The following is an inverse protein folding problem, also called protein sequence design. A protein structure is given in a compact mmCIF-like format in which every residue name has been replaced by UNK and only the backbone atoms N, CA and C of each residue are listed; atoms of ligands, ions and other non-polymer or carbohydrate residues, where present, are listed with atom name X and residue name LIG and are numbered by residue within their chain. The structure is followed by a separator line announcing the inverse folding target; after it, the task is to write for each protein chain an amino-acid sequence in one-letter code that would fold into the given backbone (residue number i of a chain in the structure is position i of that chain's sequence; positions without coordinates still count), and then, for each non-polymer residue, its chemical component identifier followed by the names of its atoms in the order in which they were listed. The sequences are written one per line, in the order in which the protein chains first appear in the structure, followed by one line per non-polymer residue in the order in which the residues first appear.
data_IF_717163051310
#
_entry.id   IF_717163051310
#
_cell.length_a   1.000
_cell.length_b   1.000
_cell.length_c   1.000
_cell.angle_alpha   90.00
_cell.angle_beta   90.00
_cell.angle_gamma   90.00
#
_symmetry.space_group_name_H-M   'P 1'
#
loop_
_entity.id
_entity.type
_entity.pdbx_description
1 polymer ?
#
# COMPACT_ATOMS: atom_id res chain seq x y z
N UNK A 1 40.27 25.21 11.57
CA UNK A 1 40.37 23.65 11.92
C UNK A 1 38.99 23.80 13.70
N UNK A 2 37.87 23.74 13.41
CA UNK A 2 37.86 21.76 13.92
C UNK A 2 36.04 22.62 12.47
N UNK A 3 35.75 21.52 11.30
CA UNK A 3 34.87 21.36 10.81
C UNK A 3 33.47 20.75 11.63
N UNK A 4 32.42 21.41 11.28
CA UNK A 4 31.02 20.49 11.56
C UNK A 4 30.24 20.59 10.03
N UNK A 5 29.52 19.31 10.15
CA UNK A 5 28.99 19.00 8.58
C UNK A 5 27.51 18.48 8.82
N UNK A 6 26.83 18.99 7.95
CA UNK A 6 25.46 18.55 7.84
C UNK A 6 24.40 18.86 8.19
N UNK A 7 23.44 19.82 7.89
CA UNK A 7 22.00 18.75 7.20
C UNK A 7 21.22 19.56 5.98
N UNK A 8 21.42 18.59 4.97
CA UNK A 8 20.81 18.75 3.96
C UNK A 8 19.07 18.25 3.76
N UNK A 9 18.08 19.02 3.53
CA UNK A 9 17.25 19.12 2.47
C UNK A 9 16.15 19.96 2.67
N UNK A 10 16.08 20.95 1.93
CA UNK A 10 15.33 21.60 1.63
C UNK A 10 13.55 20.02 1.50
N UNK A 11 12.89 20.06 2.33
CA UNK A 11 11.62 20.17 1.83
C UNK A 11 10.39 20.98 2.22
N UNK A 12 10.24 21.31 0.86
CA UNK A 12 9.08 22.46 0.80
C UNK A 12 7.70 22.13 1.49
N UNK A 13 7.16 22.56 2.50
CA UNK A 13 6.04 22.51 3.06
C UNK A 13 5.23 23.40 1.98
N UNK A 14 4.18 23.73 1.18
CA UNK A 14 3.14 24.03 0.52
C UNK A 14 2.22 24.39 2.09
N UNK A 15 2.47 25.54 2.59
CA UNK A 15 1.44 25.94 3.41
C UNK A 15 0.27 27.12 2.33
N UNK A 16 -0.77 26.64 2.24
CA UNK A 16 -1.91 27.51 1.62
C UNK A 16 -2.89 28.27 2.39
N UNK A 17 -2.92 29.20 2.64
CA UNK A 17 -3.36 30.06 3.98
C UNK A 17 -4.68 30.58 3.52
N UNK A 18 -6.21 30.55 3.98
CA UNK A 18 -7.12 31.29 3.97
C UNK A 18 -7.98 31.43 5.33
N UNK A 19 -7.58 33.19 5.55
CA UNK A 19 -7.97 33.61 6.51
C UNK A 19 -9.52 34.11 6.55
N UNK A 20 -9.93 33.95 7.91
CA UNK A 20 -10.97 35.01 7.88
C UNK A 20 -12.24 33.93 9.29
N UNK A 21 -12.02 34.96 10.50
CA UNK A 21 -13.14 33.97 11.03
C UNK A 21 -12.81 33.33 12.31
N UNK A 22 -13.73 33.71 14.01
CA UNK A 22 -12.65 33.68 14.90
C UNK A 22 -12.78 32.12 15.21
N UNK A 23 -11.51 31.21 15.49
CA UNK A 23 -11.21 30.29 16.23
C UNK A 23 -11.67 28.55 16.25
N UNK A 24 -11.84 28.31 15.27
CA UNK A 24 -11.93 27.13 14.61
C UNK A 24 -10.75 26.40 14.89
N UNK A 25 -10.60 25.76 15.87
CA UNK A 25 -8.81 24.74 16.11
C UNK A 25 -9.03 24.10 14.62
N UNK A 26 -8.18 24.25 13.79
CA UNK A 26 -8.01 23.23 12.83
C UNK A 26 -7.36 21.99 13.13
N UNK A 27 -7.68 21.17 13.57
CA UNK A 27 -7.18 20.17 13.60
C UNK A 27 -6.86 19.36 11.98
N UNK A 28 -5.49 19.10 12.40
CA UNK A 28 -4.95 18.46 10.73
C UNK A 28 -4.71 16.98 11.87
N UNK A 29 -5.66 15.94 11.71
CA UNK A 29 -5.92 14.83 11.93
C UNK A 29 -4.60 14.31 10.75
N UNK A 30 -3.58 13.60 11.34
CA UNK A 30 -2.39 12.91 10.71
C UNK A 30 -3.62 11.72 10.46
N UNK A 31 -3.34 11.36 9.06
CA UNK A 31 -3.56 10.13 8.37
C UNK A 31 -3.12 9.14 8.46
N UNK A 32 -2.88 8.54 9.72
CA UNK A 32 -2.20 7.26 9.26
C UNK A 32 -2.48 6.50 8.21
N UNK A 33 -1.68 5.67 7.44
CA UNK A 33 -2.04 5.11 5.97
C UNK A 33 -1.41 3.82 6.50
N UNK A 34 -2.57 3.10 6.45
CA UNK A 34 -2.02 1.68 6.35
C UNK A 34 -1.66 0.97 5.02
N UNK A 35 -0.81 0.13 5.07
CA UNK A 35 0.12 -0.20 4.13
C UNK A 35 -0.06 -1.94 4.01
N UNK A 36 -0.75 -2.51 2.97
CA UNK A 36 -1.32 -4.16 2.99
C UNK A 36 -0.11 -3.75 2.12
N UNK A 37 0.47 -5.31 1.48
CA UNK A 37 1.15 -5.77 0.75
C UNK A 37 0.44 -7.37 -0.24
N UNK A 38 0.49 -7.49 -1.21
CA UNK A 38 0.04 -8.81 -1.71
C UNK A 38 0.62 -9.26 -2.37
N UNK A 39 1.01 -10.40 -2.48
CA UNK A 39 1.91 -11.14 -3.34
C UNK A 39 1.29 -12.26 -3.69
N UNK A 40 1.83 -13.46 -5.07
CA UNK A 40 1.23 -14.24 -5.87
C UNK A 40 1.91 -15.94 -4.79
N UNK A 41 2.43 -15.28 -3.88
CA UNK A 41 3.43 -16.78 -3.24
C UNK A 41 2.83 -17.10 -2.66
N UNK A 42 1.63 -17.79 -2.07
CA UNK A 42 0.92 -18.41 -1.07
C UNK A 42 1.48 -19.60 -0.24
N UNK A 43 2.37 -20.29 -1.02
CA UNK A 43 2.58 -21.42 -0.48
C UNK A 43 3.84 -20.46 0.43
N UNK A 44 4.50 -19.57 0.08
CA UNK A 44 6.20 -19.37 1.44
C UNK A 44 5.11 -18.05 2.36
N UNK A 45 3.76 -18.30 2.59
CA UNK A 45 3.81 -17.19 3.88
C UNK A 45 2.63 -18.21 4.13
N UNK A 46 2.69 -18.34 5.79
CA UNK A 46 1.66 -18.65 6.31
C UNK A 46 0.01 -18.41 6.08
N UNK A 47 -0.75 -19.14 6.61
CA UNK A 47 -2.38 -18.92 6.20
C UNK A 47 -2.59 -18.17 7.35
N UNK A 48 -2.06 -17.57 8.37
CA UNK A 48 -2.16 -16.27 8.79
C UNK A 48 -1.51 -14.98 8.55
N UNK A 49 -1.75 -14.40 7.20
CA UNK A 49 -0.99 -13.27 6.57
C UNK A 49 -2.14 -12.46 7.34
N UNK A 50 -0.87 -11.18 7.92
CA UNK A 50 -1.88 -9.36 8.22
C UNK A 50 -2.18 -8.31 7.52
N UNK A 51 -1.15 -9.34 5.73
CA UNK A 51 -0.86 -7.85 4.99
C UNK A 51 0.24 -6.87 5.27
N UNK A 52 1.25 -7.74 6.41
CA UNK A 52 2.65 -6.72 6.49
C UNK A 52 3.65 -7.43 5.24
N UNK A 53 4.69 -6.37 5.09
CA UNK A 53 5.80 -6.66 4.34
C UNK A 53 5.95 -8.21 4.62
N UNK A 54 6.11 -8.30 5.76
CA UNK A 54 6.98 -9.97 6.04
C UNK A 54 5.70 -11.48 5.96
N UNK A 55 4.18 -11.13 6.27
CA UNK A 55 3.45 -11.69 5.94
C UNK A 55 2.02 -11.18 5.05
N UNK A 56 2.95 -11.10 3.53
CA UNK A 56 1.64 -10.85 3.09
C UNK A 56 0.35 -11.57 2.25
N UNK A 57 -0.75 -10.40 2.22
CA UNK A 57 -1.58 -11.06 1.74
C UNK A 57 -1.40 -12.38 0.60
N UNK A 58 -2.30 -13.11 -0.08
CA UNK A 58 -1.47 -14.06 -1.47
C UNK A 58 -2.55 -13.81 -2.46
N UNK A 59 -3.90 -12.80 -1.86
CA UNK A 59 -4.63 -12.37 -2.94
C UNK A 59 -5.18 -10.81 -3.02
N UNK A 60 -5.49 -10.16 -3.63
CA UNK A 60 -6.25 -9.02 -3.56
C UNK A 60 -7.82 -8.43 -2.97
N UNK A 61 -8.24 -9.82 -2.47
CA UNK A 61 -9.81 -10.04 -2.24
C UNK A 61 -9.54 -10.24 -0.93
N UNK A 62 -8.53 -10.66 -0.32
CA UNK A 62 -8.05 -10.72 1.45
C UNK A 62 -7.63 -9.55 1.86
N UNK A 63 -6.70 -8.60 1.15
CA UNK A 63 -6.49 -7.40 1.20
C UNK A 63 -8.06 -6.42 1.55
N UNK A 64 -8.83 -6.78 0.15
CA UNK A 64 -10.02 -5.80 0.42
C UNK A 64 -10.85 -6.16 1.80
N UNK A 65 -11.33 -7.75 2.06
CA UNK A 65 -11.78 -8.02 3.18
C UNK A 65 -11.28 -7.47 4.82
N UNK A 66 -9.90 -7.31 4.55
CA UNK A 66 -9.40 -7.03 5.74
C UNK A 66 -10.21 -5.41 6.00
N UNK A 67 -9.77 -4.61 4.54
CA UNK A 67 -10.18 -3.19 5.23
C UNK A 67 -11.67 -2.78 5.42
N UNK A 68 -12.53 -3.74 4.34
CA UNK A 68 -13.44 -3.96 4.75
C UNK A 68 -13.89 -4.25 6.37
N UNK A 69 -13.60 -4.98 7.07
CA UNK A 69 -13.60 -5.55 8.49
C UNK A 69 -13.18 -4.43 9.29
N UNK A 70 -12.74 -3.58 9.11
CA UNK A 70 -11.68 -2.61 9.84
C UNK A 70 -12.77 -1.51 9.65
N UNK A 71 -13.29 -1.17 8.83
CA UNK A 71 -14.35 -0.07 8.54
C UNK A 71 -15.42 -0.51 9.27
N UNK A 72 -16.01 -1.70 9.43
CA UNK A 72 -17.31 -2.01 10.04
C UNK A 72 -16.91 -1.94 11.69
N UNK A 73 -15.67 -2.29 11.76
CA UNK A 73 -15.25 -2.18 13.77
C UNK A 73 -14.88 -0.73 13.70
N UNK A 74 -15.18 0.18 12.83
CA UNK A 74 -15.12 1.98 13.07
C UNK A 74 -13.61 2.35 13.58
N UNK A 75 -12.93 0.81 13.34
CA UNK A 75 -10.86 1.85 13.49
C UNK A 75 -10.57 2.38 12.17
N UNK A 76 -11.13 2.20 10.99
CA UNK A 76 -10.58 2.69 9.49
C UNK A 76 -11.15 3.65 8.93
N UNK A 77 -12.22 3.82 9.68
CA UNK A 77 -13.59 4.83 8.33
C UNK A 77 -12.79 5.79 7.66
N UNK A 78 -11.64 6.57 8.12
CA UNK A 78 -11.47 7.57 7.80
C UNK A 78 -10.32 7.63 7.00
N UNK A 79 -9.40 6.36 7.51
CA UNK A 79 -7.67 5.80 6.88
C UNK A 79 -7.72 5.42 5.50
N UNK A 80 -6.46 6.18 5.12
CA UNK A 80 -6.25 5.60 3.63
C UNK A 80 -5.10 4.68 3.59
N UNK A 81 -5.91 3.60 3.16
CA UNK A 81 -5.01 2.04 3.06
C UNK A 81 -4.62 1.98 1.43
N UNK A 82 -3.34 2.12 1.23
CA UNK A 82 -2.56 1.93 0.47
C UNK A 82 -2.20 0.17 0.34
N UNK A 83 -2.61 -0.94 -0.69
CA UNK A 83 -2.27 -1.65 -1.39
C UNK A 83 -1.08 -1.58 -2.17
N UNK A 84 0.08 -2.61 -1.71
CA UNK A 84 0.91 -2.40 -3.05
C UNK A 84 0.97 -4.45 -3.47
N UNK A 85 0.65 -4.18 -4.45
CA UNK A 85 0.65 -5.33 -5.43
C UNK A 85 2.03 -5.47 -5.85
N UNK A 86 2.68 -6.61 -6.00
CA UNK A 86 3.91 -7.69 -6.42
C UNK A 86 3.66 -7.19 -8.08
N UNK A 87 5.04 -6.83 -9.13
CA UNK A 87 4.41 -6.45 -10.26
C UNK A 87 4.30 -7.88 -10.86
N UNK A 88 3.28 -8.51 -11.09
CA UNK A 88 2.60 -9.44 -11.54
C UNK A 88 1.64 -9.41 -12.39
N UNK A 89 0.68 -10.06 -13.40
CA UNK A 89 -0.44 -10.53 -13.82
C UNK A 89 -1.50 -11.14 -12.87
N UNK A 90 -1.02 -11.82 -11.83
CA UNK A 90 -1.57 -12.63 -11.14
C UNK A 90 -3.01 -12.18 -10.54
N UNK A 91 -3.12 -11.11 -10.39
CA UNK A 91 -4.82 -10.42 -10.15
C UNK A 91 -5.51 -10.01 -10.88
N UNK A 92 -5.65 -11.77 -11.90
CA UNK A 92 -6.70 -10.98 -12.76
C UNK A 92 -8.64 -11.02 -12.08
N UNK A 93 -8.64 -11.54 -11.27
CA UNK A 93 -9.87 -11.67 -10.73
C UNK A 93 -10.87 -10.64 -10.72
N UNK A 94 -12.61 -10.61 -10.77
CA UNK A 94 -13.57 -9.46 -10.84
C UNK A 94 -13.32 -8.88 -9.59
N UNK A 95 -12.65 -7.67 -9.13
CA UNK A 95 -12.74 -7.24 -8.15
C UNK A 95 -14.02 -6.29 -7.82
N UNK A 96 -14.77 -6.14 -6.49
CA UNK A 96 -15.54 -5.22 -5.96
C UNK A 96 -15.33 -4.16 -4.92
N UNK A 97 -15.40 -3.07 -5.79
CA UNK A 97 -14.95 -2.05 -4.70
C UNK A 97 -17.07 -1.72 -4.25
N UNK A 98 -16.53 -1.34 -2.95
CA UNK A 98 -17.90 -0.72 -1.82
C UNK A 98 -17.21 0.49 -1.62
N UNK A 99 -18.47 1.22 -0.46
CA UNK A 99 -17.46 2.46 0.37
C UNK A 99 -16.81 2.12 1.20
N UNK A 100 -16.70 0.79 2.11
CA UNK A 100 -15.76 0.71 2.57
C UNK A 100 -14.06 0.87 2.00
N UNK A 101 -13.70 0.84 0.52
CA UNK A 101 -12.84 1.35 0.19
C UNK A 101 -12.47 2.35 -0.66
N UNK A 102 -13.58 3.29 -0.15
CA UNK A 102 -13.61 4.88 -0.65
C UNK A 102 -11.95 5.23 -0.90
N UNK A 103 -11.17 4.62 0.22
CA UNK A 103 -10.15 5.53 0.37
C UNK A 103 -9.15 4.27 0.28
N UNK A 104 -9.41 3.53 -0.85
CA UNK A 104 -8.05 2.80 -1.19
C UNK A 104 -7.30 3.01 -2.21
N UNK A 105 -5.80 3.20 -2.00
CA UNK A 105 -4.97 3.30 -2.81
C UNK A 105 -4.58 1.69 -3.36
N UNK A 106 -4.42 1.50 -4.73
CA UNK A 106 -3.37 0.63 -5.47
C UNK A 106 -2.42 0.86 -6.34
N UNK A 107 -1.51 -0.09 -5.63
CA UNK A 107 0.42 0.81 -6.25
C UNK A 107 0.97 -0.43 -6.53
N UNK A 108 1.52 -0.43 -7.46
CA UNK A 108 2.36 -1.88 -7.69
C UNK A 108 4.09 -1.08 -6.47
N UNK A 109 4.69 -2.59 -5.76
CA UNK A 109 5.37 -2.57 -5.29
C UNK A 109 6.89 -2.00 -5.33
N UNK A 110 7.46 -1.46 -4.87
CA UNK A 110 8.52 -0.56 -5.03
C UNK A 110 9.86 -1.55 -5.62
N UNK A 111 11.07 -1.58 -5.91
CA UNK A 111 11.97 -2.36 -5.98
C UNK A 111 12.43 -3.20 -5.16
N UNK A 112 12.56 -2.28 -4.06
CA UNK A 112 12.83 -2.46 -2.17
C UNK A 112 12.12 -3.15 -1.90
N UNK A 113 10.86 -3.23 -1.85
CA UNK A 113 9.65 -4.31 -1.15
C UNK A 113 9.86 -5.36 -1.95
N UNK A 114 10.10 -5.06 -3.57
CA UNK A 114 9.91 -6.53 -4.08
C UNK A 114 11.21 -7.27 -4.36
N UNK A 115 12.52 -6.93 -3.62
CA UNK A 115 13.81 -7.67 -3.57
C UNK A 115 13.81 -8.27 -2.58
N UNK A 116 13.01 -7.85 -1.31
CA UNK A 116 12.85 -8.57 -0.37
C UNK A 116 12.00 -10.14 -0.64
N UNK A 117 11.15 -10.30 -1.43
CA UNK A 117 10.77 -11.38 -1.87
C UNK A 117 11.32 -11.80 -2.80
N UNK A 118 12.31 -11.50 -3.81
CA UNK A 118 13.21 -12.32 -4.54
C UNK A 118 14.12 -13.07 -3.76
N UNK A 119 14.45 -13.29 -2.68
CA UNK A 119 15.81 -13.91 -1.77
C UNK A 119 15.36 -15.14 -1.48
N UNK A 120 13.70 -15.58 -1.17
CA UNK A 120 13.01 -16.26 -1.14
C UNK A 120 12.70 -16.90 -2.21
N UNK A 121 12.08 -16.43 -3.00
CA UNK A 121 11.41 -16.96 -4.43
C UNK A 121 12.46 -17.31 -5.42
N UNK A 122 13.82 -17.71 -5.17
CA UNK A 122 14.70 -17.78 -5.85
C UNK A 122 14.65 -19.69 -6.12
N UNK A 123 13.91 -20.50 -5.35
CA UNK A 123 13.28 -21.93 -5.39
C UNK A 123 12.47 -22.03 -5.72
N UNK A 124 11.10 -21.45 -6.09
CA UNK A 124 9.91 -21.40 -6.67
C UNK A 124 9.82 -21.08 -8.39
N UNK A 125 9.33 -21.85 -9.45
CA UNK A 125 8.90 -21.36 -10.53
C UNK A 125 7.92 -20.50 -10.34
N UNK A 126 8.57 -19.36 -10.34
CA UNK A 126 7.53 -18.08 -9.91
C UNK A 126 7.68 -17.06 -11.41
N UNK A 127 6.30 -16.46 -11.55
CA UNK A 127 6.46 -15.94 -13.35
C UNK A 127 7.11 -14.83 -13.00
N UNK A 128 7.97 -14.92 -14.33
CA UNK A 128 8.22 -13.58 -14.70
C UNK A 128 7.97 -11.84 -14.31
N UNK A 129 9.06 -11.32 -13.22
CA UNK A 129 8.43 -10.35 -12.69
C UNK A 129 8.06 -9.04 -13.43
N UNK A 130 7.80 -7.92 -13.96
CA UNK A 130 6.47 -7.32 -14.60
C UNK A 130 7.41 -5.68 -14.10
N UNK A 131 7.56 -5.23 -15.14
CA UNK A 131 7.40 -3.88 -14.41
C UNK A 131 6.64 -3.26 -13.46
N UNK A 132 5.33 -3.74 -13.88
CA UNK A 132 4.37 -2.76 -12.96
C UNK A 132 3.29 -4.31 -12.74
N UNK A 133 2.65 -4.04 -11.91
CA UNK A 133 1.56 -4.71 -11.37
C UNK A 133 0.51 -4.52 -12.26
N UNK A 134 -0.30 -5.99 -12.46
CA UNK A 134 -1.57 -5.96 -13.86
C UNK A 134 -3.08 -6.63 -12.99
N UNK A 135 -3.94 -6.08 -13.20
CA UNK A 135 -5.38 -6.26 -12.67
C UNK A 135 -6.07 -6.78 -13.77
N UNK A 136 -7.14 -7.42 -13.79
CA UNK A 136 -8.00 -7.81 -14.99
C UNK A 136 -8.40 -7.10 -15.67
N UNK A 137 -8.42 -7.90 -16.83
CA UNK A 137 -7.83 -6.84 -18.28
C UNK A 137 -6.61 -6.38 -18.79
N UNK A 138 -5.62 -6.85 -18.32
CA UNK A 138 -4.28 -6.40 -18.33
C UNK A 138 -3.97 -4.75 -18.21
N UNK A 139 -4.36 -4.14 -17.80
CA UNK A 139 -4.68 -3.08 -16.90
C UNK A 139 -3.19 -2.30 -16.17
N UNK A 140 -2.14 -2.17 -16.83
CA UNK A 140 -1.48 -1.92 -15.80
C UNK A 140 -1.82 -0.41 -14.37
N UNK A 141 -1.56 -0.83 -13.33
CA UNK A 141 -1.57 0.10 -12.48
C UNK A 141 -0.55 1.42 -12.28
N UNK A 142 -0.89 2.31 -12.60
CA UNK A 142 -0.61 3.74 -12.76
C UNK A 142 -0.10 4.14 -11.75
N UNK A 143 0.44 5.30 -10.76
CA UNK A 143 0.93 5.46 -10.05
C UNK A 143 0.12 7.10 -9.68
#
# INVERSE_FOLDING_TARGET
MIIKIFDSALLLWFIVLSINGPSRSLCISSFTSTRLYVTPFSSLFSNNSDGSLSSPYSSLQQALDHIERNYYRGISSSQRTTIYLYPTYHFVNTIRFHQAHSHTRLTTMKDEDTAFYEQFTAREQIPRRLSRASISGGVPITN
#
